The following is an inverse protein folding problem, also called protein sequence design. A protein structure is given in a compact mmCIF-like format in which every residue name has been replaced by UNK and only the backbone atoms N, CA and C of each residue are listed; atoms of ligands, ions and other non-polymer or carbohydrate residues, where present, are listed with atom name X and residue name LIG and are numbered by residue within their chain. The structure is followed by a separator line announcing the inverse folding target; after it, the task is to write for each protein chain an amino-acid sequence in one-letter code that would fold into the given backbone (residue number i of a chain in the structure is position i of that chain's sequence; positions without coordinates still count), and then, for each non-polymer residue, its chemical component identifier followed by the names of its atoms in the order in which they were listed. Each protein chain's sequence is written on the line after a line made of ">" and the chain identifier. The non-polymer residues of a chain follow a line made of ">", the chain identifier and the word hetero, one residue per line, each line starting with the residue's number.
data_IF_796212739969
#
_entry.id   IF_796212739969
#
_cell.length_a   1.000
_cell.length_b   1.000
_cell.length_c   1.000
_cell.angle_alpha   90.00
_cell.angle_beta   90.00
_cell.angle_gamma   90.00
#
_symmetry.space_group_name_H-M   'P 1'
#
loop_
_entity.id
_entity.type
_entity.pdbx_description
1 polymer ?
#
# COMPACT_ATOMS: atom_id res chain seq x y z
N UNK A 1 29.38 -7.61 -5.79
CA UNK A 1 27.74 -8.41 -4.97
C UNK A 1 26.97 -9.57 -5.57
N UNK A 2 26.23 -9.98 -4.69
CA UNK A 2 25.33 -11.21 -4.86
C UNK A 2 24.28 -11.03 -4.13
N UNK A 3 23.07 -12.21 -4.74
CA UNK A 3 21.98 -11.44 -3.76
C UNK A 3 21.14 -13.15 -3.36
N UNK A 4 20.60 -13.29 -2.66
CA UNK A 4 19.32 -14.26 -2.40
C UNK A 4 17.78 -13.37 -2.38
N UNK A 5 16.92 -14.32 -2.76
CA UNK A 5 15.24 -14.20 -2.28
C UNK A 5 15.31 -14.99 -1.32
N UNK A 6 15.14 -14.12 0.02
CA UNK A 6 14.67 -14.91 1.01
C UNK A 6 13.11 -15.84 1.17
N UNK A 7 12.74 -14.55 0.95
CA UNK A 7 10.79 -15.39 0.81
C UNK A 7 10.40 -14.18 -0.17
N UNK A 8 9.39 -14.46 -1.24
CA UNK A 8 8.83 -14.09 -2.12
C UNK A 8 8.98 -14.25 -3.33
N UNK A 9 9.77 -15.54 -3.70
CA UNK A 9 10.31 -16.07 -4.68
C UNK A 9 8.82 -16.60 -5.96
N UNK A 10 7.94 -17.65 -4.76
CA UNK A 10 7.03 -18.23 -5.39
C UNK A 10 5.51 -17.64 -4.59
N UNK A 11 5.71 -16.96 -4.06
CA UNK A 11 4.77 -16.54 -3.03
C UNK A 11 3.98 -14.90 -3.25
N UNK A 12 3.11 -14.30 -2.88
CA UNK A 12 2.87 -12.96 -2.35
C UNK A 12 2.92 -12.47 -1.05
N UNK A 13 3.65 -11.70 -0.81
CA UNK A 13 3.88 -11.23 0.79
C UNK A 13 4.97 -11.91 1.35
N UNK A 14 5.30 -11.54 2.36
CA UNK A 14 6.63 -12.30 3.31
C UNK A 14 7.76 -11.79 2.55
N UNK A 15 7.87 -10.48 1.53
CA UNK A 15 9.00 -9.95 0.82
C UNK A 15 9.90 -9.78 1.75
N UNK A 16 11.24 -10.53 1.12
CA UNK A 16 12.79 -10.51 1.68
C UNK A 16 13.85 -10.73 0.99
N UNK A 17 14.36 -10.02 0.39
CA UNK A 17 15.44 -9.82 -0.56
C UNK A 17 16.87 -9.33 -0.22
N UNK A 18 17.77 -10.44 0.29
CA UNK A 18 19.21 -9.69 0.53
C UNK A 18 20.20 -9.83 -0.22
N UNK A 19 20.16 -8.64 -0.24
CA UNK A 19 22.38 -8.08 -1.04
C UNK A 19 23.48 -7.91 -0.08
N UNK A 20 24.05 -8.77 -0.75
CA UNK A 20 25.47 -8.46 -0.55
C UNK A 20 26.39 -7.91 -1.22
N UNK A 21 27.54 -7.30 -0.71
CA UNK A 21 28.82 -6.63 -1.41
C UNK A 21 29.84 -7.50 -1.09
N UNK A 22 30.91 -7.51 -2.00
CA UNK A 22 32.63 -8.17 -1.97
C UNK A 22 33.06 -7.76 -0.64
N UNK A 23 32.43 -6.47 -0.19
CA UNK A 23 33.41 -6.05 0.86
C UNK A 23 32.40 -6.42 2.39
N UNK A 24 31.68 -7.71 2.27
CA UNK A 24 30.68 -8.07 3.39
C UNK A 24 29.39 -7.08 3.90
N UNK A 25 29.10 -6.53 3.33
CA UNK A 25 27.93 -5.62 3.73
C UNK A 25 26.81 -5.57 3.10
N UNK A 26 26.12 -6.42 4.08
CA UNK A 26 24.88 -6.98 3.89
C UNK A 26 23.45 -6.00 4.22
N UNK A 27 22.62 -6.15 2.98
CA UNK A 27 21.20 -5.19 3.44
C UNK A 27 20.31 -6.03 2.89
N UNK A 28 19.28 -6.00 3.33
CA UNK A 28 17.73 -6.71 2.97
C UNK A 28 16.78 -5.45 2.69
N UNK A 29 16.30 -5.95 1.98
CA UNK A 29 15.45 -4.70 1.11
C UNK A 29 14.21 -5.50 1.41
N UNK A 30 12.69 -4.88 2.50
CA UNK A 30 11.86 -5.40 3.04
C UNK A 30 12.29 -6.54 4.41
N UNK A 31 11.26 -6.83 4.99
CA UNK A 31 11.23 -7.56 6.31
C UNK A 31 9.87 -7.32 6.46
N UNK A 32 8.54 -8.05 5.42
CA UNK A 32 7.72 -8.80 5.75
C UNK A 32 7.10 -9.80 6.54
N UNK A 33 5.69 -9.89 6.91
CA UNK A 33 5.29 -10.35 7.43
C UNK A 33 3.94 -11.56 6.46
N UNK A 34 4.32 -12.45 6.72
CA UNK A 34 3.53 -13.73 5.54
C UNK A 34 2.68 -13.19 5.18
N UNK A 35 1.32 -13.84 4.81
CA UNK A 35 0.23 -13.36 3.83
C UNK A 35 -0.69 -15.10 4.36
N UNK A 36 -1.89 -15.00 4.86
CA UNK A 36 -2.42 -16.22 4.55
C UNK A 36 -2.52 -17.17 3.78
N UNK A 37 -1.86 -17.08 2.81
CA UNK A 37 -2.06 -18.03 1.33
C UNK A 37 -1.62 -19.61 2.00
N UNK A 38 -1.84 -20.70 0.45
CA UNK A 38 -2.06 -21.74 0.40
C UNK A 38 -0.73 -22.64 0.57
N UNK A 39 0.38 -22.12 -0.08
CA UNK A 39 1.30 -22.59 0.28
C UNK A 39 2.94 -21.71 0.59
N UNK A 40 3.33 -21.91 1.78
CA UNK A 40 4.24 -20.86 2.10
C UNK A 40 5.66 -21.64 1.96
N UNK A 41 6.67 -20.64 1.32
CA UNK A 41 8.00 -21.09 1.11
C UNK A 41 8.95 -20.87 2.66
N UNK A 42 8.37 -20.12 3.40
CA UNK A 42 9.16 -20.01 4.78
C UNK A 42 8.09 -19.24 6.04
N UNK A 43 8.60 -19.72 7.19
CA UNK A 43 7.90 -19.49 8.28
C UNK A 43 7.91 -17.59 8.84
N UNK A 44 7.86 -16.93 9.00
CA UNK A 44 7.84 -16.08 10.19
C UNK A 44 9.12 -15.96 10.70
N UNK A 45 9.04 -17.26 11.68
CA UNK A 45 9.89 -17.68 12.71
C UNK A 45 11.01 -17.62 12.13
N UNK A 46 11.04 -18.36 10.83
CA UNK A 46 12.64 -18.56 10.08
C UNK A 46 13.13 -17.42 9.76
N UNK A 47 12.37 -16.46 9.28
CA UNK A 47 12.72 -15.28 9.12
C UNK A 47 13.35 -14.34 10.32
N UNK A 48 12.67 -14.93 11.41
CA UNK A 48 13.44 -13.90 12.71
C UNK A 48 14.20 -14.63 13.50
N UNK A 49 14.19 -16.01 12.68
CA UNK A 49 15.61 -16.67 13.30
C UNK A 49 16.83 -15.65 12.45
N UNK A 50 16.83 -15.73 11.76
CA UNK A 50 17.72 -15.19 10.56
C UNK A 50 18.48 -13.75 11.17
N UNK A 51 17.34 -12.99 11.35
CA UNK A 51 17.67 -11.62 11.66
C UNK A 51 18.30 -11.20 12.82
N UNK A 52 17.83 -12.48 14.00
CA UNK A 52 18.44 -13.17 15.55
C UNK A 52 19.79 -13.02 15.31
N UNK A 53 20.14 -13.82 14.18
CA UNK A 53 21.59 -14.54 14.50
C UNK A 53 22.38 -13.40 13.82
N UNK A 54 23.31 -13.08 14.81
CA UNK A 54 24.45 -12.69 14.17
C UNK A 54 25.56 -12.66 12.96
N UNK A 55 25.34 -13.98 12.55
CA UNK A 55 25.96 -14.15 11.31
C UNK A 55 25.13 -14.24 9.62
N UNK A 56 24.17 -14.10 10.41
CA UNK A 56 23.01 -14.22 9.04
C UNK A 56 22.51 -12.48 9.13
N UNK A 57 22.12 -11.59 10.13
CA UNK A 57 21.82 -10.51 10.13
C UNK A 57 22.19 -9.51 9.11
N UNK A 58 21.20 -8.71 8.97
CA UNK A 58 21.78 -7.54 7.48
C UNK A 58 22.24 -6.54 8.47
N UNK A 59 23.27 -5.53 7.87
CA UNK A 59 23.87 -4.34 8.77
C UNK A 59 22.25 -3.25 8.54
N UNK A 60 21.50 -3.10 7.37
CA UNK A 60 20.62 -2.49 7.44
C UNK A 60 19.31 -2.82 6.25
N UNK A 61 18.23 -2.57 6.66
CA UNK A 61 17.15 -3.05 6.24
C UNK A 61 16.18 -1.63 5.18
N UNK A 62 15.83 -1.92 4.32
CA UNK A 62 15.70 -1.21 2.91
C UNK A 62 14.07 -1.10 2.77
N UNK A 63 13.15 -0.71 3.57
CA UNK A 63 11.52 -0.84 3.34
C UNK A 63 11.29 0.23 1.91
N UNK A 64 10.21 -0.69 0.95
CA UNK A 64 10.08 -0.01 0.10
C UNK A 64 9.03 0.17 0.39
N UNK A 65 7.54 -0.18 1.39
CA UNK A 65 6.88 0.64 1.67
C UNK A 65 6.42 0.11 2.88
N UNK A 66 5.34 0.61 3.37
CA UNK A 66 4.83 0.05 4.34
C UNK A 66 3.51 -0.98 4.81
N UNK A 67 3.23 -1.74 3.29
CA UNK A 67 2.34 -3.33 3.58
C UNK A 67 3.13 -3.54 4.75
N UNK A 68 1.85 -4.71 5.68
CA UNK A 68 2.03 -5.62 6.49
C UNK A 68 3.07 -7.14 6.16
N UNK A 69 2.83 -6.96 4.58
CA UNK A 69 4.13 -8.21 3.87
C UNK A 69 5.01 -7.61 3.20
N UNK A 70 5.63 -6.31 3.65
CA UNK A 70 6.65 -6.04 2.87
C UNK A 70 7.99 -5.12 4.36
N UNK A 71 6.82 -4.77 5.86
CA UNK A 71 7.34 -4.45 7.06
C UNK A 71 6.78 -4.95 8.29
N UNK A 72 5.96 -6.16 8.52
CA UNK A 72 4.87 -6.14 9.29
C UNK A 72 5.78 -7.10 10.02
N UNK A 73 7.10 -7.23 10.16
CA UNK A 73 8.18 -8.02 11.30
C UNK A 73 9.11 -7.14 11.98
N UNK A 74 8.90 -5.68 11.65
CA UNK A 74 9.55 -4.73 12.00
C UNK A 74 9.65 -4.78 13.53
N UNK A 75 8.89 -5.44 14.48
CA UNK A 75 9.28 -5.42 15.37
C UNK A 75 10.56 -5.99 16.65
N UNK A 76 11.14 -7.38 15.13
CA UNK A 76 11.55 -8.18 15.15
C UNK A 76 13.29 -7.55 15.37
N UNK A 77 13.49 -6.81 14.35
CA UNK A 77 14.90 -5.93 13.76
C UNK A 77 15.83 -5.57 15.44
N UNK A 78 16.33 -6.05 15.92
CA UNK A 78 17.48 -5.68 16.41
C UNK A 78 18.12 -4.24 16.71
N UNK A 79 18.35 -3.70 18.05
CA UNK A 79 19.20 -2.91 17.97
C UNK A 79 20.44 -2.39 17.26
N UNK A 80 19.98 -1.20 16.65
CA UNK A 80 21.60 -1.43 15.91
C UNK A 80 22.02 -1.34 14.43
N UNK A 81 20.85 -2.22 13.87
CA UNK A 81 20.51 -3.02 12.32
C UNK A 81 19.75 -1.08 11.77
N UNK A 82 20.63 -0.82 10.71
CA UNK A 82 19.92 0.65 10.38
C UNK A 82 18.73 0.43 9.44
N UNK A 83 17.42 1.40 9.64
CA UNK A 83 16.29 0.86 9.24
C UNK A 83 16.50 2.38 7.64
N UNK A 84 15.59 2.33 6.55
CA UNK A 84 15.51 2.76 5.90
C UNK A 84 13.99 2.84 5.28
N UNK A 85 13.52 4.25 5.12
CA UNK A 85 12.00 4.44 5.01
C UNK A 85 11.89 5.56 4.65
N UNK A 86 10.60 5.59 3.69
CA UNK A 86 9.93 6.94 2.96
C UNK A 86 9.25 7.85 4.50
N UNK A 87 9.61 8.73 4.35
CA UNK A 87 9.46 9.97 5.32
C UNK A 87 7.69 9.52 5.85
N UNK A 88 7.19 9.97 4.34
CA UNK A 88 5.53 9.70 4.59
C UNK A 88 4.98 8.11 5.36
N UNK A 89 5.51 7.63 4.70
CA UNK A 89 5.36 5.84 5.24
C UNK A 89 6.10 5.80 7.05
N UNK A 90 6.74 6.31 6.99
CA UNK A 90 6.86 6.73 8.64
C UNK A 90 5.81 7.35 9.29
N UNK A 91 5.37 8.38 9.42
CA UNK A 91 4.24 9.05 9.26
C UNK A 91 2.87 9.04 9.78
N UNK A 92 2.62 7.90 8.34
CA UNK A 92 1.49 6.82 8.49
C UNK A 92 1.77 5.72 9.02
N UNK A 93 2.58 4.62 9.63
CA UNK A 93 2.92 4.13 10.75
C UNK A 93 2.69 4.77 11.98
N UNK A 94 3.48 5.73 12.26
CA UNK A 94 3.32 6.54 13.46
C UNK A 94 1.24 7.09 13.92
N UNK A 95 0.78 7.20 13.13
CA UNK A 95 -0.53 7.30 12.91
C UNK A 95 -1.01 5.76 13.08
N UNK A 96 -1.04 5.11 12.78
CA UNK A 96 -1.27 3.96 12.90
C UNK A 96 -1.66 3.07 14.24
N UNK A 97 -0.04 3.27 14.68
CA UNK A 97 0.78 2.69 16.16
C UNK A 97 -0.51 3.26 17.40
N UNK A 98 -0.33 4.77 17.33
CA UNK A 98 -1.09 5.95 17.79
C UNK A 98 -2.76 5.54 18.22
N UNK A 99 -3.10 5.14 16.80
CA UNK A 99 -4.73 4.75 17.27
C UNK A 99 -4.49 4.03 17.47
N UNK A 100 -4.14 2.79 17.22
CA UNK A 100 -3.69 1.42 18.19
C UNK A 100 -3.48 1.10 19.40
N UNK A 101 -2.84 1.65 19.36
CA UNK A 101 -2.48 1.95 20.81
C UNK A 101 -3.01 2.53 21.95
N UNK A 102 -4.17 3.62 21.30
CA UNK A 102 -5.57 4.02 21.71
C UNK A 102 -6.76 3.36 21.94
N UNK A 103 -6.98 2.01 21.40
CA UNK A 103 -8.04 0.94 21.73
C UNK A 103 -7.97 0.05 22.70
N UNK A 104 -9.04 0.06 23.29
CA UNK A 104 -9.01 -0.98 24.40
C UNK A 104 -9.00 -2.25 24.05
N UNK A 105 -8.03 -3.12 24.64
CA UNK A 105 -8.65 -4.60 24.19
C UNK A 105 -7.33 -5.16 23.46
N UNK A 106 -6.29 -4.27 23.29
CA UNK A 106 -5.36 -4.59 23.09
C UNK A 106 -4.69 -5.99 24.03
N UNK A 107 -4.23 -7.10 23.71
CA UNK A 107 -3.66 -8.09 24.51
C UNK A 107 -2.28 -6.96 25.43
N UNK A 108 -1.34 -7.57 26.10
CA UNK A 108 -0.21 -7.31 26.53
C UNK A 108 0.85 -7.32 25.57
N UNK A 109 0.85 -8.58 24.45
CA UNK A 109 1.90 -8.57 23.15
C UNK A 109 1.92 -7.94 22.23
N UNK A 110 0.02 -7.74 21.86
CA UNK A 110 0.09 -6.87 20.77
C UNK A 110 0.62 -4.94 21.40
N UNK A 111 0.47 -4.73 22.49
CA UNK A 111 0.70 -3.58 22.84
C UNK A 111 2.29 -3.06 22.81
N UNK A 112 3.10 -4.70 23.03
CA UNK A 112 4.50 -4.20 23.03
C UNK A 112 5.30 -4.35 22.06
N UNK A 113 4.49 -5.34 20.79
CA UNK A 113 4.76 -4.88 19.47
C UNK A 113 4.76 -3.79 18.94
N UNK A 114 3.94 -3.13 19.17
CA UNK A 114 3.47 -1.97 18.44
C UNK A 114 4.06 -0.20 19.43
N UNK A 115 4.67 -0.77 20.81
CA UNK A 115 5.24 0.17 21.28
C UNK A 115 6.94 0.17 20.99
N UNK A 116 7.18 -1.56 20.94
CA UNK A 116 8.79 -1.72 20.12
C UNK A 116 8.77 -0.70 18.70
N UNK A 117 7.66 -0.98 17.60
CA UNK A 117 7.89 -0.67 16.41
C UNK A 117 8.10 1.05 16.86
N UNK A 118 7.16 1.38 17.09
CA UNK A 118 7.46 3.24 17.35
C UNK A 118 8.45 3.60 17.97
N UNK A 119 9.47 2.72 19.09
CA UNK A 119 10.47 2.51 19.56
C UNK A 119 11.40 2.81 18.20
N UNK A 120 11.49 1.82 17.39
CA UNK A 120 12.86 1.49 16.42
C UNK A 120 12.48 2.59 15.43
N UNK A 121 11.55 3.26 15.08
CA UNK A 121 10.74 3.85 14.01
C UNK A 121 11.60 5.43 14.46
N UNK A 122 11.16 5.56 15.80
CA UNK A 122 11.32 7.02 16.91
C UNK A 122 13.05 6.96 16.94
N UNK A 123 13.92 5.82 16.78
CA UNK A 123 15.31 5.66 16.92
C UNK A 123 16.36 6.47 15.89
N UNK A 124 17.61 6.59 16.45
CA UNK A 124 18.55 7.30 15.21
C UNK A 124 19.37 6.38 14.30
N UNK A 125 18.63 5.50 14.26
CA UNK A 125 18.93 4.51 13.43
C UNK A 125 18.29 4.30 11.70
N UNK A 126 17.41 5.36 12.30
CA UNK A 126 16.23 5.84 11.17
C UNK A 126 16.75 6.65 10.19
N UNK A 127 16.40 6.54 8.64
CA UNK A 127 16.96 7.13 7.39
C UNK A 127 15.95 7.33 6.78
N UNK A 128 15.75 8.59 6.03
CA UNK A 128 14.57 8.82 5.60
C UNK A 128 15.16 8.99 3.85
N UNK A 129 14.34 8.28 2.59
CA UNK A 129 14.80 8.44 1.67
C UNK A 129 15.03 10.13 1.01
N UNK A 130 14.88 10.24 -0.04
CA UNK A 130 15.27 11.51 -0.66
C UNK A 130 14.65 11.08 -2.10
N UNK A 131 13.60 11.59 -2.91
CA UNK A 131 13.52 10.62 -4.35
C UNK A 131 14.33 11.10 -5.15
N UNK A 132 14.54 9.92 -6.43
CA UNK A 132 15.87 10.09 -6.95
C UNK A 132 17.03 10.75 -6.43
N UNK A 133 17.43 10.72 -5.37
CA UNK A 133 18.98 11.33 -5.25
C UNK A 133 19.85 10.22 -4.80
N UNK A 134 21.23 10.02 -5.48
CA UNK A 134 21.76 9.19 -5.06
C UNK A 134 22.52 9.61 -3.57
N UNK A 135 22.45 8.53 -2.44
CA UNK A 135 22.96 8.64 -1.22
C UNK A 135 23.78 7.19 -0.91
N UNK A 136 24.83 7.29 0.18
CA UNK A 136 25.80 6.04 0.32
C UNK A 136 24.97 5.44 1.50
N UNK A 137 25.20 4.42 1.62
CA UNK A 137 25.33 2.98 3.12
C UNK A 137 26.76 2.06 2.81
N UNK A 138 27.65 2.83 3.77
CA UNK A 138 28.80 1.82 3.46
C UNK A 138 29.53 1.93 2.17
N UNK A 139 29.35 0.98 1.52
CA UNK A 139 30.03 0.20 0.27
C UNK A 139 28.86 0.55 -0.61
N UNK A 140 28.08 0.87 -0.67
CA UNK A 140 26.59 0.58 -1.08
C UNK A 140 26.30 2.13 -2.03
N UNK A 141 25.95 2.70 -2.99
CA UNK A 141 25.15 3.67 -3.31
C UNK A 141 23.85 3.07 -3.50
N UNK A 142 22.99 3.99 -3.05
CA UNK A 142 21.59 3.36 -3.95
C UNK A 142 20.52 4.71 -4.09
N UNK A 143 19.92 4.79 -4.58
CA UNK A 143 18.80 5.51 -5.20
C UNK A 143 17.93 5.30 -4.50
N UNK A 144 16.27 5.65 -4.38
CA UNK A 144 15.23 5.43 -3.86
C UNK A 144 14.41 6.55 -5.08
N UNK A 145 13.44 5.53 -5.78
CA UNK A 145 12.31 6.39 -6.95
C UNK A 145 11.19 6.04 -6.32
N UNK A 146 10.65 7.10 -5.89
CA UNK A 146 9.62 6.91 -5.65
C UNK A 146 8.21 6.10 -6.58
N UNK A 147 7.55 5.28 -6.32
CA UNK A 147 6.59 4.97 -7.47
C UNK A 147 5.06 4.76 -7.27
N UNK A 148 4.12 4.85 -8.01
CA UNK A 148 2.46 4.35 -7.39
C UNK A 148 2.77 3.37 -6.90
N UNK A 149 1.82 3.11 -6.21
CA UNK A 149 1.03 2.04 -5.39
C UNK A 149 -0.02 1.87 -4.37
N UNK A 150 -0.48 1.39 -4.00
CA UNK A 150 -1.85 1.29 -3.60
C UNK A 150 -1.57 1.49 -1.67
N UNK A 151 -0.03 1.61 -1.62
CA UNK A 151 0.34 2.25 -0.28
C UNK A 151 0.76 3.70 -0.85
N UNK A 152 0.56 5.12 -0.13
CA UNK A 152 1.38 5.69 -0.73
C UNK A 152 3.34 5.96 0.19
N UNK A 153 3.43 6.45 -0.68
CA UNK A 153 5.18 6.71 -0.21
C UNK A 153 5.89 4.94 -0.33
N UNK A 154 6.05 4.81 -1.98
CA UNK A 154 6.36 3.39 -2.23
C UNK A 154 7.37 3.80 -2.92
N UNK A 155 8.47 2.57 -2.94
CA UNK A 155 9.85 3.04 -3.64
C UNK A 155 10.26 1.64 -4.39
N UNK A 156 11.20 2.45 -5.34
CA UNK A 156 11.65 1.36 -6.51
C UNK A 156 13.24 2.12 -6.20
N UNK A 157 14.38 0.87 -5.58
CA UNK A 157 15.38 0.99 -5.10
C UNK A 157 16.40 0.53 -6.33
N UNK A 158 17.23 1.49 -6.10
CA UNK A 158 18.48 1.23 -7.52
C UNK A 158 19.86 1.07 -6.12
N UNK A 159 20.22 -0.35 -6.26
CA UNK A 159 21.51 -0.17 -5.48
C UNK A 159 22.68 -0.24 -6.33
N UNK A 160 23.65 -0.07 -6.19
CA UNK A 160 25.33 0.01 -6.91
C UNK A 160 26.73 -0.26 -5.99
N UNK A 161 27.38 -1.26 -6.32
CA UNK A 161 28.58 -1.38 -5.58
C UNK A 161 29.15 -2.69 -6.56
N UNK A 162 30.21 -3.20 -6.50
CA UNK A 162 31.47 -4.07 -6.96
C UNK A 162 31.31 -4.04 -8.68
N UNK A 163 30.85 -2.60 -9.19
CA UNK A 163 31.25 -2.52 -10.49
C UNK A 163 29.53 -2.83 -11.22
N UNK A 164 28.37 -3.32 -10.47
CA UNK A 164 26.96 -4.00 -10.40
C UNK A 164 26.05 -3.11 -10.04
N UNK A 165 24.76 -3.01 -10.95
CA UNK A 165 23.56 -2.08 -10.42
C UNK A 165 22.72 -3.11 -10.39
N UNK A 166 22.22 -3.21 -9.62
CA UNK A 166 21.07 -3.90 -9.34
C UNK A 166 19.61 -2.91 -9.22
N UNK A 167 18.84 -3.22 -9.37
CA UNK A 167 17.22 -2.58 -9.05
C UNK A 167 16.10 -3.58 -8.53
N UNK A 168 15.16 -3.06 -7.74
CA UNK A 168 14.20 -3.54 -6.67
C UNK A 168 13.23 -3.04 -6.61
N UNK A 169 11.97 -3.27 -8.00
CA UNK A 169 10.89 -2.46 -7.54
C UNK A 169 10.44 -1.94 -6.27
N UNK A 170 10.30 -3.31 -5.54
CA UNK A 170 9.05 -3.36 -5.06
C UNK A 170 7.69 -3.82 -4.68
N UNK A 171 6.88 -3.06 -4.42
CA UNK A 171 5.52 -2.98 -5.18
C UNK A 171 5.48 -1.55 -6.29
N UNK A 172 4.66 -1.65 -7.25
CA UNK A 172 4.30 -0.83 -8.10
C UNK A 172 3.04 -0.87 -8.54
N UNK A 173 2.40 0.11 -9.77
CA UNK A 173 1.78 0.34 -10.62
C UNK A 173 1.74 1.11 -11.21
N UNK A 174 1.26 1.43 -12.55
CA UNK A 174 1.05 2.64 -14.09
C UNK A 174 -0.13 3.20 -13.61
N UNK A 175 -1.55 2.62 -12.99
CA UNK A 175 -2.90 3.05 -13.11
C UNK A 175 -3.07 4.53 -12.34
N UNK A 176 -2.27 4.67 -11.18
CA UNK A 176 -2.83 5.64 -10.59
C UNK A 176 -1.82 6.95 -11.00
N UNK A 177 -1.74 8.26 -10.19
CA UNK A 177 -1.60 9.47 -11.24
C UNK A 177 0.13 9.71 -10.99
N UNK A 178 0.63 9.20 -10.44
CA UNK A 178 1.88 9.01 -10.26
C UNK A 178 2.80 7.92 -11.56
N UNK A 179 1.49 6.63 -11.28
CA UNK A 179 2.04 5.86 -12.57
C UNK A 179 2.16 6.44 -13.87
N UNK A 180 1.65 8.17 -14.29
CA UNK A 180 1.67 7.94 -15.38
C UNK A 180 2.83 8.50 -16.11
N UNK A 181 4.11 8.74 -15.33
CA UNK A 181 5.26 8.82 -15.83
C UNK A 181 6.24 7.60 -15.05
N UNK A 182 5.57 6.67 -14.84
CA UNK A 182 6.29 5.55 -14.32
C UNK A 182 7.74 4.91 -15.42
N UNK A 183 7.39 5.29 -16.47
CA UNK A 183 8.80 4.79 -17.36
C UNK A 183 9.81 5.84 -17.74
N UNK A 184 9.48 6.72 -17.71
CA UNK A 184 10.21 7.93 -18.39
C UNK A 184 10.92 8.45 -17.07
N UNK A 185 10.35 7.83 -15.61
CA UNK A 185 10.92 8.49 -14.09
C UNK A 185 12.04 7.43 -13.99
N UNK A 186 11.77 6.11 -14.69
CA UNK A 186 12.42 4.78 -14.64
C UNK A 186 13.66 5.47 -15.20
N UNK A 187 13.34 5.53 -16.54
CA UNK A 187 14.21 6.19 -18.15
C UNK A 187 15.66 7.15 -17.22
N UNK A 188 14.84 8.24 -16.37
CA UNK A 188 15.23 9.32 -16.00
C UNK A 188 16.69 9.11 -14.53
N UNK A 189 16.49 7.75 -13.52
CA UNK A 189 16.98 7.37 -12.71
C UNK A 189 17.99 6.44 -13.74
N UNK A 190 17.80 5.36 -14.15
CA UNK A 190 18.72 4.66 -14.97
C UNK A 190 19.56 5.36 -16.15
N UNK A 191 19.03 6.08 -16.65
CA UNK A 191 19.85 7.02 -18.18
C UNK A 191 21.45 6.73 -18.04
N UNK A 192 22.32 6.84 -16.59
CA UNK A 192 23.80 6.78 -17.29
C UNK A 192 24.11 5.46 -16.53
N UNK A 193 23.18 4.36 -15.89
CA UNK A 193 24.44 3.38 -15.77
C UNK A 193 23.30 1.85 -16.26
N UNK A 194 23.87 0.93 -16.67
CA UNK A 194 23.08 -0.05 -17.22
C UNK A 194 22.73 -0.97 -16.41
N UNK A 195 22.04 -1.66 -15.79
CA UNK A 195 20.83 -2.48 -15.08
C UNK A 195 21.73 -4.04 -14.91
N UNK A 196 22.53 -4.25 -14.45
CA UNK A 196 22.68 -5.97 -14.36
C UNK A 196 21.44 -6.61 -13.85
N UNK A 197 20.77 -6.67 -12.41
CA UNK A 197 20.04 -7.20 -12.08
C UNK A 197 18.37 -6.37 -11.83
N UNK A 198 17.34 -7.05 -12.10
CA UNK A 198 16.02 -6.58 -12.25
C UNK A 198 15.02 -7.65 -10.76
N UNK A 199 15.13 -7.14 -10.14
CA UNK A 199 13.84 -7.89 -9.15
C UNK A 199 12.74 -6.97 -9.29
N UNK A 200 11.45 -7.88 -10.10
CA UNK A 200 10.58 -7.05 -10.24
C UNK A 200 9.04 -7.90 -10.05
N UNK A 201 8.46 -7.38 -8.69
CA UNK A 201 7.04 -8.22 -8.53
C UNK A 201 5.98 -8.77 -9.94
N UNK A 202 5.52 -9.45 -9.24
CA UNK A 202 4.64 -10.72 -10.16
C UNK A 202 3.39 -10.78 -9.98
N UNK A 203 2.41 -9.84 -8.60
CA UNK A 203 1.29 -10.06 -7.67
C UNK A 203 0.17 -10.61 -8.87
N UNK A 204 0.18 -9.25 -10.17
CA UNK A 204 -0.69 -9.48 -10.93
C UNK A 204 -0.48 -10.51 -12.25
N UNK A 205 0.74 -11.43 -12.18
CA UNK A 205 1.04 -12.05 -13.58
C UNK A 205 -0.09 -12.70 -13.83
N UNK A 206 -0.89 -13.49 -13.28
CA UNK A 206 -1.44 -14.73 -13.09
C UNK A 206 -3.34 -13.91 -13.53
N UNK A 207 -3.31 -12.91 -13.20
CA UNK A 207 -4.66 -12.51 -13.09
C UNK A 207 -5.22 -12.14 -14.87
N UNK A 208 -6.56 -12.40 -14.80
CA UNK A 208 -7.47 -12.18 -16.44
C UNK A 208 -7.02 -10.96 -16.73
N UNK A 209 -6.67 -10.48 -17.71
CA UNK A 209 -6.62 -9.16 -18.53
C UNK A 209 -8.05 -8.38 -18.20
N UNK A 210 -8.58 -8.32 -17.15
CA UNK A 210 -9.92 -7.21 -17.52
C UNK A 210 -9.48 -5.63 -17.39
N UNK A 211 -10.31 -5.17 -18.07
CA UNK A 211 -10.18 -3.51 -18.13
C UNK A 211 -9.58 -2.88 -17.16
N UNK A 212 -7.97 -2.81 -16.96
CA UNK A 212 -7.26 -1.58 -15.46
C UNK A 212 -8.29 -0.49 -15.34
N UNK A 213 -8.86 -0.32 -14.66
CA UNK A 213 -9.71 1.06 -13.98
C UNK A 213 -8.34 1.82 -13.59
N UNK A 214 -8.38 2.71 -14.22
CA UNK A 214 -7.60 4.06 -13.46
C UNK A 214 -7.76 4.67 -12.51
N UNK A 215 -7.08 5.55 -11.44
CA UNK A 215 -7.75 6.28 -10.71
C UNK A 215 -8.41 7.75 -11.18
N UNK A 216 -7.76 8.14 -12.36
CA UNK A 216 -8.53 8.76 -12.99
C UNK A 216 -10.26 8.73 -13.78
N UNK A 217 -10.66 7.48 -13.82
CA UNK A 217 -10.95 6.93 -14.52
C UNK A 217 -12.20 6.48 -13.38
N UNK A 218 -12.05 6.33 -12.06
CA UNK A 218 -12.53 5.84 -10.94
C UNK A 218 -13.06 7.23 -10.08
N UNK A 219 -12.43 8.35 -10.10
CA UNK A 219 -12.69 10.03 -9.77
C UNK A 219 -13.50 10.07 -10.65
N UNK A 220 -13.92 10.06 -11.91
CA UNK A 220 -15.04 10.55 -12.89
C UNK A 220 -16.36 9.22 -12.83
N UNK A 221 -16.21 7.64 -12.57
CA UNK A 221 -17.40 7.17 -12.10
C UNK A 221 -18.24 7.46 -10.83
N UNK A 222 -16.90 7.65 -9.48
CA UNK A 222 -17.54 7.83 -8.53
C UNK A 222 -18.33 9.56 -8.56
N UNK A 223 -18.00 10.58 -9.45
CA UNK A 223 -18.18 11.54 -9.50
C UNK A 223 -20.30 10.82 -10.29
N UNK A 224 -20.15 10.16 -10.83
CA UNK A 224 -21.67 10.36 -11.77
C UNK A 224 -22.64 9.31 -10.65
N UNK A 225 -22.09 8.69 -9.65
CA UNK A 225 -22.66 7.57 -9.03
C UNK A 225 -23.05 9.00 -7.77
N UNK A 226 -22.23 9.97 -7.42
CA UNK A 226 -22.57 10.34 -6.12
C UNK A 226 -23.26 11.94 -6.61
N UNK A 227 -23.55 11.65 -8.38
CA UNK A 227 -24.71 12.46 -8.76
C UNK A 227 -26.46 12.67 -8.43
N UNK A 228 -26.16 10.73 -8.60
CA UNK A 228 -27.31 10.11 -8.50
C UNK A 228 -27.51 9.30 -6.98
N UNK A 229 -27.10 9.61 -6.29
CA UNK A 229 -27.21 8.98 -4.98
C UNK A 229 -26.55 10.17 -3.94
N UNK A 230 -27.54 10.56 -2.92
CA UNK A 230 -27.34 11.72 -2.23
C UNK A 230 -26.45 10.81 -0.78
N UNK A 231 -26.59 9.65 -1.09
CA UNK A 231 -25.84 8.99 0.17
C UNK A 231 -24.91 7.82 -0.07
N UNK A 232 -23.40 7.85 0.75
CA UNK A 232 -22.69 6.59 -0.34
C UNK A 232 -21.58 6.22 0.95
N UNK A 233 -22.02 4.96 1.10
CA UNK A 233 -21.21 4.83 1.75
C UNK A 233 -19.95 3.60 1.05
N UNK A 234 -18.41 4.26 1.55
CA UNK A 234 -16.94 4.51 1.12
C UNK A 234 -16.29 3.02 1.85
N UNK A 235 -15.96 2.07 1.60
CA UNK A 235 -14.64 1.03 2.15
C UNK A 235 -13.73 0.84 0.65
N UNK A 236 -12.61 1.80 1.55
CA UNK A 236 -11.67 1.46 0.88
C UNK A 236 -10.55 1.79 2.16
N UNK A 237 -9.37 1.12 1.76
CA UNK A 237 -7.98 0.75 2.02
C UNK A 237 -7.35 2.54 2.87
N UNK A 238 -7.10 2.42 4.11
CA UNK A 238 -6.54 3.61 4.52
C UNK A 238 -5.60 4.13 4.22
N UNK A 239 -4.31 3.47 4.07
CA UNK A 239 -3.28 3.77 3.53
C UNK A 239 -3.09 4.00 1.83
N UNK A 240 -4.41 3.71 1.11
CA UNK A 240 -4.15 3.99 -0.17
C UNK A 240 -4.82 6.01 -0.61
N UNK A 241 -3.70 6.55 0.00
CA UNK A 241 -4.11 7.84 -0.53
C UNK A 241 -4.51 8.33 -1.68
N UNK A 242 -4.33 7.53 -2.87
CA UNK A 242 -4.86 8.46 -4.10
C UNK A 242 -5.87 7.85 -4.41
N UNK A 243 -6.43 6.66 -4.08
CA UNK A 243 -7.84 6.46 -4.44
C UNK A 243 -9.13 7.05 -2.79
N UNK A 244 -8.55 7.18 -1.96
CA UNK A 244 -9.36 8.15 -1.30
C UNK A 244 -9.22 9.94 -1.83
N UNK A 245 -8.17 10.18 -2.36
CA UNK A 245 -8.03 11.64 -3.04
C UNK A 245 -8.77 11.37 -4.38
N UNK A 246 -9.34 10.60 -4.95
CA UNK A 246 -10.08 10.07 -6.26
C UNK A 246 -11.77 10.36 -5.71
N UNK A 247 -11.77 9.91 -4.56
CA UNK A 247 -13.03 9.56 -4.11
C UNK A 247 -13.70 11.32 -3.55
N UNK A 248 -12.81 11.66 -2.48
CA UNK A 248 -12.83 13.05 -2.02
C UNK A 248 -13.01 14.29 -3.02
N UNK A 249 -12.16 14.20 -4.24
CA UNK A 249 -12.42 14.87 -5.41
C UNK A 249 -13.26 14.75 -5.94
N UNK A 250 -14.32 13.37 -6.21
CA UNK A 250 -15.53 13.19 -6.79
C UNK A 250 -16.45 13.75 -5.60
N UNK A 251 -16.52 13.63 -4.60
CA UNK A 251 -17.41 13.84 -3.46
C UNK A 251 -18.04 15.74 -3.93
N UNK A 252 -16.27 16.14 -3.79
CA UNK A 252 -16.04 17.84 -3.89
C UNK A 252 -16.78 18.41 -5.04
N UNK A 253 -16.51 17.69 -6.10
CA UNK A 253 -16.79 18.09 -7.76
C UNK A 253 -18.27 17.39 -8.00
N UNK A 254 -18.79 16.60 -7.41
CA UNK A 254 -20.44 15.90 -7.94
C UNK A 254 -21.14 16.57 -8.43
N UNK A 255 -21.37 17.67 -7.65
CA UNK A 255 -22.75 18.67 -7.55
C UNK A 255 -22.81 19.90 -7.64
N UNK A 256 -24.16 20.56 -7.55
CA UNK A 256 -23.55 22.12 -7.21
C UNK A 256 -23.52 22.44 -5.42
N UNK A 257 -23.76 21.04 -5.05
CA UNK A 257 -23.35 21.16 -3.83
C UNK A 257 -22.28 20.54 -3.76
N UNK A 258 -20.92 20.82 -2.66
CA UNK A 258 -20.10 19.71 -2.44
C UNK A 258 -20.17 18.88 -1.49
N UNK A 259 -20.09 17.80 -1.32
CA UNK A 259 -20.35 16.84 -0.14
C UNK A 259 -18.87 16.59 0.97
N UNK A 260 -19.49 16.52 2.27
CA UNK A 260 -18.53 16.17 2.78
C UNK A 260 -17.94 14.30 2.47
N UNK A 261 -16.57 14.19 3.00
CA UNK A 261 -16.45 13.07 3.22
C UNK A 261 -16.21 13.12 4.91
N UNK A 262 -16.94 12.31 5.25
CA UNK A 262 -17.08 11.48 6.50
C UNK A 262 -15.71 10.25 6.90
N UNK A 263 -15.36 10.55 7.78
CA UNK A 263 -14.56 9.21 8.35
C UNK A 263 -14.36 9.18 9.40
N UNK A 264 -13.36 7.65 10.03
CA UNK A 264 -12.99 7.81 11.50
C UNK A 264 -11.77 8.91 11.64
N UNK A 265 -11.43 9.24 13.05
CA UNK A 265 -10.64 9.74 13.36
C UNK A 265 -8.75 9.82 12.99
N UNK A 266 -9.01 8.64 12.67
CA UNK A 266 -7.33 8.16 12.17
C UNK A 266 -7.48 8.62 10.70
N UNK A 267 -8.47 8.20 9.99
CA UNK A 267 -8.67 8.89 8.50
C UNK A 267 -8.59 9.97 8.59
N UNK A 268 -8.94 10.82 9.33
CA UNK A 268 -9.36 12.52 8.99
C UNK A 268 -7.79 13.04 9.67
N UNK A 269 -7.37 12.43 10.66
CA UNK A 269 -5.44 12.80 11.19
C UNK A 269 -4.85 12.38 10.01
N UNK A 270 -4.56 11.11 9.27
CA UNK A 270 -4.50 11.27 7.88
C UNK A 270 -3.79 11.67 7.14
N UNK A 271 -5.54 12.41 6.69
CA UNK A 271 -5.63 13.21 5.70
C UNK A 271 -5.38 14.74 5.78
N UNK A 272 -5.15 14.60 7.09
CA UNK A 272 -4.67 16.47 7.56
C UNK A 272 -2.65 16.61 7.45
N UNK A 273 -2.48 15.12 7.87
CA UNK A 273 -0.95 15.08 7.69
C UNK A 273 -0.57 15.67 6.49
N UNK A 274 -1.38 14.95 4.96
CA UNK A 274 -1.07 15.56 3.69
C UNK A 274 -1.52 16.54 3.33
N UNK A 275 -2.51 17.32 3.85
CA UNK A 275 -2.62 18.79 4.24
C UNK A 275 -2.00 19.68 4.18
N UNK A 276 -0.43 19.51 4.74
CA UNK A 276 0.01 20.74 5.01
C UNK A 276 1.52 20.23 5.12
N UNK A 277 2.08 19.80 5.54
CA UNK A 277 3.47 18.98 5.77
C UNK A 277 4.80 18.21 5.42
N UNK A 278 3.87 17.31 3.97
CA UNK A 278 4.41 16.32 3.90
C UNK A 278 5.14 16.59 2.48
N UNK A 279 5.84 17.45 2.53
CA UNK A 279 6.88 17.26 1.29
C UNK A 279 6.48 17.79 -0.25
N UNK A 280 6.81 17.19 -0.90
CA UNK A 280 6.32 17.13 -2.43
C UNK A 280 4.89 17.00 -2.62
N UNK A 281 3.99 15.91 -1.60
CA UNK A 281 2.66 15.63 -1.77
C UNK A 281 2.01 16.88 -0.72
N UNK A 282 2.29 17.69 -0.29
CA UNK A 282 2.20 18.71 0.10
C UNK A 282 2.15 19.69 -1.09
N UNK A 283 2.87 19.43 -1.92
CA UNK A 283 2.68 20.60 -2.98
C UNK A 283 1.57 20.30 -4.04
N UNK A 284 1.71 18.87 -4.38
CA UNK A 284 0.42 18.35 -4.97
C UNK A 284 -0.85 18.67 -4.35
N UNK A 285 -1.32 19.50 -5.72
CA UNK A 285 -3.14 19.86 -5.14
C UNK A 285 -3.84 19.01 -4.62
N UNK A 286 -3.83 17.50 -5.38
CA UNK A 286 -4.43 16.40 -5.22
C UNK A 286 -4.55 15.69 -3.98
N UNK A 287 -3.59 16.17 -3.59
CA UNK A 287 -3.74 15.55 -2.02
C UNK A 287 -4.01 16.84 -0.60
N UNK A 288 -4.66 17.64 -0.91
CA UNK A 288 -5.38 19.23 -0.04
C UNK A 288 -7.02 18.70 0.00
N UNK A 289 -6.46 18.03 1.05
CA UNK A 289 -8.17 17.77 1.61
C UNK A 289 -8.56 18.83 2.53
N UNK A 290 -9.59 20.05 1.88
CA UNK A 290 -9.97 21.45 2.84
C UNK A 290 -10.48 20.42 4.20
N UNK A 291 -10.34 20.70 5.30
CA UNK A 291 -10.79 20.81 6.53
C UNK A 291 -12.44 20.75 6.56
N UNK A 292 -13.35 22.20 5.91
CA UNK A 292 -14.38 22.04 5.24
C UNK A 292 -15.21 21.08 4.97
N UNK A 293 -14.49 19.85 4.25
CA UNK A 293 -15.01 18.64 3.44
C UNK A 293 -14.87 17.20 4.13
N UNK A 294 -13.57 17.16 5.00
CA UNK A 294 -13.52 16.41 5.93
C UNK A 294 -13.63 16.21 7.45
N UNK A 295 -14.50 15.74 7.85
CA UNK A 295 -15.74 15.49 8.77
C UNK A 295 -14.92 14.25 9.77
N UNK A 296 -14.55 14.18 11.05
CA UNK A 296 -14.60 13.12 11.92
C UNK A 296 -15.34 12.94 12.36
N UNK A 297 -16.06 11.26 12.12
CA UNK A 297 -17.35 10.88 12.85
C UNK A 297 -17.11 10.66 14.58
N UNK A 298 -15.83 10.24 14.99
CA UNK A 298 -16.10 10.23 16.30
C UNK A 298 -16.00 11.50 17.29
N UNK A 299 -15.68 12.46 16.89
CA UNK A 299 -15.86 13.90 17.06
C UNK A 299 -16.58 14.27 17.27
N UNK A 300 -18.05 13.40 16.36
CA UNK A 300 -19.36 13.94 16.00
C UNK A 300 -20.08 12.82 17.50
N UNK A 301 -19.70 11.66 16.94
CA UNK A 301 -20.17 10.56 18.13
C UNK A 301 -20.11 10.52 19.87
N UNK A 302 -18.50 11.50 19.79
CA UNK A 302 -18.44 11.84 21.33
C UNK A 302 -19.05 12.97 21.78
N UNK A 303 -19.81 13.08 21.11
CA UNK A 303 -20.70 14.25 21.64
C UNK A 303 -22.26 13.66 22.01
N UNK A 304 -22.13 12.34 22.36
CA UNK A 304 -23.17 11.35 22.16
C UNK A 304 -24.02 11.88 23.60
N UNK A 305 -23.70 12.34 24.74
CA UNK A 305 -24.56 12.71 25.31
C UNK A 305 -25.74 13.68 24.95
N UNK A 306 -25.61 14.77 24.28
CA UNK A 306 -26.61 15.55 23.66
C UNK A 306 -27.58 14.70 22.56
N UNK A 307 -28.82 14.57 22.74
CA UNK A 307 -29.37 13.76 21.94
C UNK A 307 -29.84 14.45 20.68
N UNK A 308 -30.23 16.35 21.14
CA UNK A 308 -30.23 17.19 20.01
C UNK A 308 -29.44 17.43 18.95
N UNK A 309 -27.88 17.34 19.75
CA UNK A 309 -26.58 17.44 18.76
C UNK A 309 -26.89 16.35 17.50
N UNK A 310 -27.25 14.90 17.70
CA UNK A 310 -27.10 13.98 17.54
C UNK A 310 -28.29 13.76 15.68
N UNK A 311 -29.35 14.15 16.38
CA UNK A 311 -30.14 14.64 15.68
C UNK A 311 -29.86 15.63 14.44
N UNK A 312 -29.81 16.77 15.11
CA UNK A 312 -29.39 18.26 14.12
C UNK A 312 -28.17 17.43 13.20
N UNK A 313 -26.96 16.59 13.21
CA UNK A 313 -25.95 16.62 12.52
C UNK A 313 -26.62 15.45 11.79
N UNK A 314 -27.79 14.22 11.86
CA UNK A 314 -28.27 13.61 10.84
C UNK A 314 -29.62 14.22 10.09
N UNK A 315 -29.98 15.00 10.52
CA UNK A 315 -30.86 15.90 9.38
C UNK A 315 -29.57 16.48 8.60
N UNK A 316 -29.05 17.47 8.86
CA UNK A 316 -27.78 17.79 8.36
C UNK A 316 -27.59 16.53 6.98
N UNK A 317 -26.60 15.90 7.83
CA UNK A 317 -26.17 14.61 6.29
C UNK A 317 -27.47 14.31 5.44
N UNK A 318 -28.53 13.62 6.12
CA UNK A 318 -30.08 13.50 4.55
C UNK A 318 -30.06 14.96 4.02
N UNK A 319 -29.67 16.14 4.58
CA UNK A 319 -30.06 17.73 3.68
C UNK A 319 -29.05 17.59 2.54
N UNK A 320 -27.55 17.15 3.04
CA UNK A 320 -26.71 17.85 2.22
C UNK A 320 -26.14 16.64 1.40
N UNK A 321 -26.48 15.89 2.14
CA UNK A 321 -26.07 14.74 1.41
C UNK A 321 -24.61 13.94 2.22
N UNK A 322 -23.82 13.13 1.74
CA UNK A 322 -22.57 12.75 2.03
C UNK A 322 -21.76 11.28 1.40
N UNK A 323 -20.35 11.43 1.36
CA UNK A 323 -19.67 9.97 1.33
C UNK A 323 -19.03 9.90 2.33
N UNK A 324 -18.92 8.76 2.86
CA UNK A 324 -18.71 8.63 4.48
C UNK A 324 -17.54 7.10 4.13
N UNK A 325 -16.44 7.20 4.53
CA UNK A 325 -15.07 5.93 4.15
C UNK A 325 -15.86 5.47 5.75
N UNK A 326 -15.90 4.03 5.53
CA UNK A 326 -16.35 2.78 6.31
C UNK A 326 -15.33 2.02 6.64
N UNK A 327 -15.03 1.15 7.78
CA UNK A 327 -14.51 0.32 7.85
C UNK A 327 -15.71 -1.73 7.67
N UNK A 328 -14.82 -2.43 8.21
CA UNK A 328 -15.50 -3.76 8.62
C UNK A 328 -16.39 -3.05 10.11
N UNK A 329 -17.04 -4.09 10.31
CA UNK A 329 -17.35 -4.58 11.71
C UNK A 329 -18.84 -4.29 12.11
N UNK A 330 -19.32 -4.96 13.12
CA UNK A 330 -20.82 -3.77 13.79
C UNK A 330 -21.23 -2.80 13.90
N UNK A 331 -20.23 -2.49 14.37
CA UNK A 331 -20.16 -0.42 14.32
C UNK A 331 -20.91 0.17 13.06
N UNK A 332 -20.08 -0.24 12.20
CA UNK A 332 -20.31 0.45 10.92
C UNK A 332 -21.56 0.17 10.26
N UNK A 333 -22.05 -1.25 10.61
CA UNK A 333 -22.97 -1.41 10.04
C UNK A 333 -24.44 -0.83 11.11
N UNK A 334 -24.10 -0.54 12.32
CA UNK A 334 -24.92 -0.03 12.76
C UNK A 334 -25.40 1.41 12.45
N UNK A 335 -23.99 2.11 12.17
CA UNK A 335 -24.03 3.27 11.67
C UNK A 335 -25.37 3.39 9.87
N UNK A 336 -24.40 2.44 8.93
CA UNK A 336 -24.82 1.98 8.48
C UNK A 336 -26.55 2.13 8.43
N UNK A 337 -27.22 1.01 9.36
CA UNK A 337 -28.60 1.08 9.06
C UNK A 337 -29.37 2.04 9.72
N UNK A 338 -29.04 3.02 10.03
CA UNK A 338 -29.53 4.39 10.42
C UNK A 338 -29.82 4.97 9.20
N UNK A 339 -30.12 4.93 8.06
CA UNK A 339 -29.84 5.57 6.39
C UNK A 339 -30.76 4.30 5.60
N UNK A 340 -30.99 3.16 6.43
CA UNK A 340 -31.57 2.25 5.43
C UNK A 340 -32.80 2.28 4.71
N UNK A 341 -33.63 3.34 5.76
CA UNK A 341 -35.10 3.61 4.96
C UNK A 341 -34.79 5.07 4.12
N UNK A 342 -33.90 5.84 4.08
CA UNK A 342 -33.58 6.41 3.00
C UNK A 342 -34.29 6.56 1.68
N UNK A 343 -34.76 7.48 1.35
CA UNK A 343 -35.11 7.70 -0.31
C UNK A 343 -34.15 9.11 -0.91
N UNK A 344 -33.26 8.39 -1.93
CA UNK A 344 -33.04 7.25 -2.86
C UNK A 344 -32.49 6.59 -1.80
N UNK A 345 -32.25 4.94 -2.04
CA UNK A 345 -31.52 4.22 -1.23
C UNK A 345 -30.26 4.88 -1.76
N UNK A 346 -29.33 4.49 -0.39
CA UNK A 346 -27.82 4.66 -0.60
C UNK A 346 -27.35 3.68 -1.14
N UNK A 347 -26.10 4.36 -1.45
CA UNK A 347 -24.87 3.27 -2.29
C UNK A 347 -24.30 3.12 -1.29
N UNK A 348 -23.52 1.64 -1.29
CA UNK A 348 -22.12 0.91 -1.03
C UNK A 348 -21.23 0.83 -2.22
N UNK A 349 -20.02 2.04 -2.01
CA UNK A 349 -19.30 1.09 -3.04
C UNK A 349 -18.01 0.83 -1.99
N UNK A 350 -17.37 -0.30 -3.05
CA UNK A 350 -16.73 -0.89 -2.52
C UNK A 350 -15.56 -0.77 -3.03
N UNK A 351 -14.12 -0.46 -2.83
CA UNK A 351 -12.81 -0.38 -3.68
C UNK A 351 -11.78 -0.89 -2.56
N UNK A 352 -12.39 -2.39 -2.76
CA UNK A 352 -11.24 -3.19 -2.37
C UNK A 352 -10.89 -3.98 -3.25
N UNK A 353 -9.85 -5.33 -2.79
CA UNK A 353 -9.81 -6.24 -3.80
C UNK A 353 -10.43 -7.52 -3.57
N UNK A 354 -11.28 -7.63 -4.48
CA UNK A 354 -12.39 -8.68 -4.46
C UNK A 354 -12.37 -9.99 -3.91
N UNK A 355 -11.35 -10.61 -3.56
CA UNK A 355 -11.02 -12.10 -2.86
C UNK A 355 -11.13 -11.42 -1.44
N UNK A 356 -11.24 -10.33 -0.81
CA UNK A 356 -11.48 -10.25 0.44
C UNK A 356 -13.14 -10.69 0.94
N UNK A 357 -14.26 -11.22 -0.68
CA UNK A 357 -15.36 -11.43 -0.32
C UNK A 357 -15.80 -12.95 -0.75
N UNK A 358 -14.62 -13.64 -0.70
CA UNK A 358 -14.51 -14.72 -1.28
C UNK A 358 -14.54 -15.82 0.02
N UNK A 359 -16.27 -16.17 -0.05
CA UNK A 359 -16.37 -17.22 1.87
C UNK A 359 -15.29 -18.50 1.28
N UNK A 360 -14.97 -18.89 2.44
CA UNK A 360 -14.11 -20.06 2.38
C UNK A 360 -12.46 -20.11 1.79
N UNK A 361 -12.30 -18.70 1.55
CA UNK A 361 -10.76 -18.64 1.58
C UNK A 361 -9.89 -18.00 2.57
N UNK A 362 -8.88 -18.48 3.33
CA UNK A 362 -7.96 -18.58 3.87
C UNK A 362 -7.60 -16.43 4.27
N UNK A 363 -7.54 -15.79 3.04
CA UNK A 363 -7.90 -14.22 2.80
C UNK A 363 -8.88 -13.98 3.10
N UNK A 364 -10.41 -14.80 3.25
CA UNK A 364 -11.84 -13.68 3.24
C UNK A 364 -11.86 -13.18 4.45
N UNK A 365 -12.56 -11.90 4.45
CA UNK A 365 -12.56 -11.15 5.90
C UNK A 365 -14.26 -11.00 5.95
N UNK A 366 -14.62 -11.68 7.03
CA UNK A 366 -16.51 -12.17 7.49
C UNK A 366 -16.83 -10.79 7.96
N UNK A 367 -15.86 -9.94 8.20
CA UNK A 367 -16.94 -8.35 8.47
C UNK A 367 -16.76 -8.04 7.18
N UNK A 368 -16.22 -7.86 6.19
CA UNK A 368 -16.69 -7.31 5.01
C UNK A 368 -17.78 -8.09 4.37
N UNK A 369 -17.55 -9.11 4.34
CA UNK A 369 -18.72 -9.94 3.72
C UNK A 369 -19.55 -9.88 4.46
N UNK A 370 -20.07 -9.76 5.54
CA UNK A 370 -21.44 -9.64 6.72
C UNK A 370 -22.08 -8.06 6.61
N UNK A 371 -21.01 -7.09 6.03
CA UNK A 371 -21.13 -5.57 5.41
C UNK A 371 -21.76 -5.77 4.23
N UNK A 372 -21.22 -6.25 3.54
CA UNK A 372 -21.96 -6.44 1.84
C UNK A 372 -23.17 -6.40 2.09
N UNK A 373 -23.09 -7.97 2.66
CA UNK A 373 -24.68 -8.69 2.79
C UNK A 373 -25.71 -7.94 3.64
N UNK A 374 -25.46 -7.31 4.48
CA UNK A 374 -26.27 -6.43 4.96
C UNK A 374 -26.57 -5.04 4.26
N UNK A 375 -25.78 -4.52 3.24
CA UNK A 375 -26.25 -3.50 2.89
C UNK A 375 -27.27 -3.84 2.04
N UNK A 376 -26.74 -4.68 0.96
CA UNK A 376 -27.74 -5.17 0.02
C UNK A 376 -28.89 -5.90 0.39
N UNK A 377 -29.08 -6.46 1.59
CA UNK A 377 -30.40 -6.99 2.52
C UNK A 377 -31.30 -5.40 2.71
N UNK A 378 -30.63 -4.56 3.15
CA UNK A 378 -31.56 -3.32 3.35
C UNK A 378 -31.60 -2.10 1.79
N UNK A 379 -31.52 -3.30 0.41
CA UNK A 379 -31.75 -2.89 -0.65
C UNK A 379 -30.27 -0.97 -0.50
N UNK A 380 -29.56 -0.81 -0.18
CA UNK A 380 -28.34 -0.27 -1.25
C UNK A 380 -28.02 -0.62 -2.17
N UNK A 381 -27.98 -0.24 -3.09
CA UNK A 381 -26.98 -0.10 -3.94
C UNK A 381 -25.40 -0.34 -3.95
N UNK A 382 -24.78 -1.47 -5.01
CA UNK A 382 -23.92 -2.04 -4.76
C UNK A 382 -22.85 -2.05 -6.00
N UNK A 383 -21.87 -0.82 -5.45
CA UNK A 383 -20.91 -0.94 -6.54
C UNK A 383 -19.14 -1.12 -6.53
N UNK A 384 -18.93 -1.99 -7.19
CA UNK A 384 -17.64 -2.18 -6.86
C UNK A 384 -16.66 -1.14 -7.77
N UNK A 385 -15.71 -0.52 -7.43
CA UNK A 385 -15.04 0.71 -8.02
C UNK A 385 -13.36 0.30 -7.56
N UNK A 386 -13.01 -0.11 -7.83
CA UNK A 386 -11.55 -0.19 -7.16
C UNK A 386 -10.51 -0.43 -8.44
N UNK A 387 -9.30 0.09 -7.77
CA UNK A 387 -7.94 0.22 -8.91
C UNK A 387 -7.28 -0.76 -8.38
N UNK A 388 -6.69 -1.70 -8.90
CA UNK A 388 -5.21 -2.66 -8.73
C UNK A 388 -4.22 -1.64 -7.63
N UNK A 389 -3.60 -2.14 -6.97
CA UNK A 389 -2.12 -1.52 -6.11
C UNK A 389 -0.96 -1.97 -6.72
N UNK A 390 -1.29 -3.13 -7.72
CA UNK A 390 0.04 -3.69 -8.72
C UNK A 390 -0.26 -3.88 -9.93
N UNK A 391 1.14 -3.76 -10.29
CA UNK A 391 1.72 -3.89 -11.79
C UNK A 391 0.73 -5.16 -12.50
N UNK A 392 0.18 -4.40 -13.76
CA UNK A 392 -0.08 -5.38 -14.78
C UNK A 392 0.55 -6.37 -15.50
N UNK A 393 0.84 -7.19 -16.23
CA UNK A 393 1.49 -7.58 -17.01
C UNK A 393 1.88 -7.07 -18.29
N UNK A 394 1.43 -6.15 -18.56
CA UNK A 394 1.50 -5.00 -19.32
C UNK A 394 2.82 -4.17 -18.75
N UNK A 395 2.37 -3.43 -17.96
CA UNK A 395 3.06 -2.77 -16.98
C UNK A 395 4.47 -3.11 -16.81
N UNK A 396 4.45 -4.73 -16.11
CA UNK A 396 5.38 -5.40 -16.03
C UNK A 396 6.80 -5.74 -17.27
N UNK A 397 6.16 -6.22 -17.92
CA UNK A 397 6.78 -5.86 -19.76
C UNK A 397 7.34 -4.35 -19.95
N UNK A 398 6.64 -3.79 -19.93
CA UNK A 398 7.01 -2.22 -20.44
C UNK A 398 8.70 -1.87 -19.77
N UNK A 399 8.35 -1.62 -17.89
CA UNK A 399 9.35 -1.79 -17.21
C UNK A 399 10.73 -3.13 -17.49
N UNK A 400 10.11 -3.89 -17.68
CA UNK A 400 11.53 -5.03 -17.80
C UNK A 400 12.23 -4.34 -19.23
N UNK A 401 11.26 -3.99 -20.22
CA UNK A 401 11.83 -3.28 -21.40
C UNK A 401 12.83 -2.02 -21.19
N UNK A 402 12.29 -1.01 -20.56
CA UNK A 402 12.78 0.08 -20.69
C UNK A 402 14.05 0.02 -19.53
N UNK A 403 14.17 -0.95 -18.80
CA UNK A 403 15.43 -1.37 -17.77
C UNK A 403 16.67 -1.86 -18.27
N UNK A 404 15.98 -3.19 -19.11
CA UNK A 404 16.79 -3.28 -20.28
C UNK A 404 17.67 -4.58 -19.15
N UNK A 405 17.80 -5.60 -18.50
CA UNK A 405 18.88 -5.85 -17.39
C UNK A 405 19.81 -6.42 -17.91
N UNK A 406 20.78 -6.42 -17.89
CA UNK A 406 21.88 -7.71 -18.42
C UNK A 406 22.36 -8.77 -18.07
N UNK A 407 21.87 -9.11 -16.98
CA UNK A 407 22.16 -10.56 -16.42
C UNK A 407 20.93 -11.16 -15.69
N UNK A 408 20.43 -11.04 -15.16
CA UNK A 408 19.08 -11.21 -15.00
C UNK A 408 17.62 -10.59 -14.46
N UNK A 409 16.46 -11.22 -14.90
CA UNK A 409 14.94 -10.49 -14.63
C UNK A 409 15.13 -11.62 -13.33
N UNK A 410 14.67 -11.19 -12.13
CA UNK A 410 14.38 -12.16 -10.91
C UNK A 410 12.58 -11.74 -10.70
N UNK A 411 11.77 -12.86 -10.97
CA UNK A 411 10.57 -12.80 -10.41
C UNK A 411 10.66 -12.74 -9.09
N UNK A 412 9.44 -11.71 -8.23
CA UNK A 412 9.54 -11.49 -6.65
C UNK A 412 8.21 -11.30 -6.44
N UNK A 413 7.42 -12.03 -5.29
CA UNK A 413 6.02 -11.17 -4.84
C UNK A 413 5.10 -11.74 -5.80
N UNK A 414 5.35 -12.73 -5.99
CA UNK A 414 4.57 -13.67 -7.16
C UNK A 414 4.27 -15.12 -6.75
N UNK A 415 2.98 -15.66 -6.74
CA UNK A 415 2.41 -17.14 -6.91
C UNK A 415 2.91 -17.76 -8.05
N UNK A 416 3.28 -17.07 -9.28
CA UNK A 416 3.88 -17.54 -10.40
C UNK A 416 4.88 -17.11 -11.52
N UNK A 417 5.97 -17.48 -10.66
CA UNK A 417 7.08 -16.59 -11.20
C UNK A 417 7.22 -17.08 -12.99
N UNK A 418 6.92 -18.41 -13.28
CA UNK A 418 7.15 -18.74 -14.32
C UNK A 418 6.12 -18.30 -15.55
N UNK A 419 5.09 -17.67 -15.03
CA UNK A 419 4.17 -16.60 -16.08
C UNK A 419 4.95 -15.36 -16.81
N UNK A 420 6.46 -15.16 -16.02
CA UNK A 420 7.07 -13.97 -16.60
C UNK A 420 7.38 -14.51 -17.79
N UNK A 421 7.49 -15.91 -18.72
CA UNK A 421 7.48 -16.39 -20.04
C UNK A 421 6.57 -16.40 -20.79
N UNK A 422 5.62 -15.70 -20.27
CA UNK A 422 4.37 -15.53 -21.36
C UNK A 422 4.29 -13.98 -21.52
N UNK A 423 5.11 -12.96 -21.02
CA UNK A 423 5.61 -11.69 -21.17
C UNK A 423 5.87 -11.46 -22.77
N UNK A 424 5.20 -10.27 -23.21
CA UNK A 424 6.02 -10.03 -24.63
C UNK A 424 6.74 -9.38 -24.62
N UNK A 425 8.14 -9.76 -24.23
CA UNK A 425 9.53 -9.37 -24.02
C UNK A 425 10.32 -10.18 -25.03
N UNK A 426 11.52 -9.51 -25.21
CA UNK A 426 12.41 -10.33 -26.30
C UNK A 426 12.31 -11.79 -25.76
N UNK A 427 13.09 -12.40 -26.78
CA UNK A 427 13.49 -13.82 -26.20
C UNK A 427 14.90 -13.86 -25.51
N UNK A 428 15.73 -12.86 -25.64
CA UNK A 428 16.94 -12.26 -25.40
C UNK A 428 16.68 -12.24 -23.54
N UNK A 429 15.97 -11.48 -23.45
CA UNK A 429 15.31 -10.98 -22.36
C UNK A 429 14.64 -12.39 -21.18
N UNK A 430 13.72 -12.98 -22.23
CA UNK A 430 13.56 -14.45 -21.45
C UNK A 430 14.47 -15.20 -21.01
N UNK A 431 15.55 -15.10 -21.98
CA UNK A 431 16.73 -16.02 -21.41
C UNK A 431 17.56 -15.33 -20.41
N UNK A 432 16.55 -14.65 -19.47
CA UNK A 432 17.55 -13.87 -18.08
C UNK A 432 16.65 -14.30 -17.01
N UNK A 433 15.47 -14.33 -17.28
CA UNK A 433 14.56 -14.34 -16.31
C UNK A 433 15.24 -15.81 -15.27
N UNK A 434 15.16 -15.95 -13.86
CA UNK A 434 15.83 -16.75 -13.22
C UNK A 434 14.87 -16.94 -11.95
N UNK A 435 14.43 -18.21 -11.81
CA UNK A 435 13.20 -18.24 -10.75
C UNK A 435 13.66 -19.21 -9.70
N UNK A 436 14.98 -18.91 -8.70
CA UNK A 436 15.00 -19.36 -7.35
C UNK A 436 16.14 -18.91 -7.20
N UNK A 437 16.64 -19.16 -5.50
CA UNK A 437 18.00 -18.63 -5.22
C UNK A 437 18.90 -19.42 -5.65
N UNK A 438 19.47 -19.38 -7.09
CA UNK A 438 20.92 -19.25 -7.39
C UNK A 438 21.91 -18.40 -6.59
N UNK A 439 22.64 -18.81 -5.91
CA UNK A 439 23.57 -18.27 -5.41
C UNK A 439 24.98 -18.57 -6.39
N UNK A 440 24.75 -16.83 -6.87
CA UNK A 440 25.86 -17.02 -8.01
C UNK A 440 27.40 -16.38 -7.15
N UNK A 441 28.13 -16.89 -7.17
CA UNK A 441 29.49 -17.00 -6.44
C UNK A 441 30.37 -15.80 -7.86
#
# INVERSE_FOLDING_TARGET
>A
MRYRILRGSNQIGGSITEIETDAGTRVWVDFGRDLPMEDEESTDEQMIALMQNADTRPDAVFFTHIHGDHIGLLSHIPDGVDIFIGAVGKYMMDNIEDTLLDLHGLSTEERKTLEREKALLSGKNVHFYTDRKEECYKDIRYTPLRVDHSCFDAYMLRFEADGKVYVHTGDYRSQGRLGEHLLEDIHAVLADRPVDVLFTEGTAITRPRTETMTEKYMEAEAEKILQTHPYAFLICSSTNMESIASFYWAAVHSTKKKKALYCNSYVAKQLRLFTGSVGEAGEDWRFRFYRSYVISLDRELKRKNDPDFNMTQYQYMLNEGFIMMIGAGSYYRELMERFKDCKPKPVLIYSLWNGYLDEGKAYANPDLIATVKQAKEWGFDFVRLHTSGHATPETITEVIKTVNPREAIVPIHTENAEGFRDLDIPEEMKSKIRYSNVERR
#
